data_IF_519753153409
#
_entry.id   IF_519753153409
#
_cell.length_a   1.000
_cell.length_b   1.000
_cell.length_c   1.000
_cell.angle_alpha   90.00
_cell.angle_beta   90.00
_cell.angle_gamma   90.00
#
_symmetry.space_group_name_H-M   'P 1'
#
loop_
_entity.id
_entity.type
_entity.pdbx_description
1 polymer ?
#
# COMPACT_ATOMS: atom_id res chain seq x y z
N UNK A 1 -6.79 -16.16 -20.80
CA UNK A 1 -6.79 -17.17 -19.79
C UNK A 1 -8.84 -16.98 -19.34
N UNK A 2 -9.09 -18.01 -19.22
CA UNK A 2 -10.79 -17.93 -19.13
C UNK A 2 -11.11 -17.49 -17.51
N UNK A 3 -10.59 -16.44 -16.98
CA UNK A 3 -10.55 -16.09 -15.75
C UNK A 3 -11.41 -14.97 -15.36
N UNK A 4 -10.82 -14.13 -16.33
CA UNK A 4 -11.76 -12.57 -16.45
C UNK A 4 -13.04 -12.69 -16.79
N UNK A 5 -13.41 -13.55 -17.93
CA UNK A 5 -14.99 -14.12 -18.00
C UNK A 5 -16.12 -14.94 -17.01
N UNK A 6 -14.85 -15.25 -16.19
CA UNK A 6 -15.80 -16.00 -15.17
C UNK A 6 -15.92 -15.19 -13.85
N UNK A 7 -15.15 -14.05 -13.67
CA UNK A 7 -14.93 -13.06 -12.55
C UNK A 7 -16.25 -11.75 -13.24
N UNK A 8 -16.25 -11.89 -14.24
CA UNK A 8 -17.21 -10.66 -14.69
C UNK A 8 -18.72 -11.50 -14.83
N UNK A 9 -18.91 -12.81 -14.75
CA UNK A 9 -20.25 -13.52 -14.55
C UNK A 9 -20.22 -13.72 -12.92
N UNK A 10 -19.13 -13.41 -12.33
CA UNK A 10 -19.63 -13.69 -10.57
C UNK A 10 -20.07 -12.08 -10.26
N UNK A 11 -19.27 -11.28 -10.56
CA UNK A 11 -19.56 -9.88 -10.38
C UNK A 11 -21.33 -9.48 -10.78
N UNK A 12 -21.25 -10.11 -12.43
CA UNK A 12 -22.32 -9.59 -12.58
C UNK A 12 -23.93 -10.28 -12.28
N UNK A 13 -23.68 -11.58 -11.82
CA UNK A 13 -24.92 -12.55 -11.74
C UNK A 13 -24.79 -13.04 -10.30
N UNK A 14 -23.99 -14.09 -10.48
CA UNK A 14 -23.81 -15.06 -9.03
C UNK A 14 -23.34 -14.18 -7.38
N UNK A 15 -22.74 -13.26 -7.50
CA UNK A 15 -22.38 -12.51 -5.91
C UNK A 15 -24.08 -11.79 -5.67
N UNK A 16 -24.53 -11.05 -6.67
CA UNK A 16 -25.78 -10.32 -6.76
C UNK A 16 -26.88 -11.04 -6.41
N UNK A 17 -27.15 -12.35 -6.59
CA UNK A 17 -27.93 -13.53 -6.36
C UNK A 17 -28.09 -13.88 -5.28
N UNK A 18 -26.61 -13.84 -4.85
CA UNK A 18 -26.06 -14.54 -3.67
C UNK A 18 -26.76 -13.20 -2.46
N UNK A 19 -26.34 -12.35 -2.47
CA UNK A 19 -27.09 -10.85 -1.61
C UNK A 19 -27.94 -10.58 -0.91
N UNK A 20 -29.05 -11.05 -2.36
CA UNK A 20 -30.38 -11.05 -2.24
C UNK A 20 -31.11 -12.23 -1.51
N UNK A 21 -30.28 -13.46 -1.89
CA UNK A 21 -30.81 -14.46 -1.08
C UNK A 21 -30.73 -14.07 0.56
N UNK A 22 -29.36 -13.69 0.74
CA UNK A 22 -28.84 -13.91 2.27
C UNK A 22 -30.03 -12.10 2.50
N UNK A 23 -30.31 -11.54 2.16
CA UNK A 23 -31.06 -10.49 2.57
C UNK A 23 -32.82 -10.90 2.65
N UNK A 24 -33.09 -11.72 1.97
CA UNK A 24 -34.46 -12.46 2.40
C UNK A 24 -34.28 -12.79 3.55
N UNK A 25 -33.35 -13.74 4.01
CA UNK A 25 -33.73 -14.52 5.45
C UNK A 25 -33.60 -13.67 6.12
N UNK A 26 -34.45 -13.43 7.08
CA UNK A 26 -34.38 -12.63 8.46
C UNK A 26 -33.36 -12.87 9.70
N UNK A 27 -33.09 -14.17 9.60
CA UNK A 27 -31.84 -14.30 10.39
C UNK A 27 -30.21 -14.07 9.88
N UNK A 28 -30.12 -13.96 8.82
CA UNK A 28 -28.60 -13.34 8.17
C UNK A 28 -28.08 -12.29 8.29
N UNK A 29 -26.84 -11.96 8.57
CA UNK A 29 -26.61 -10.75 8.25
C UNK A 29 -26.10 -9.95 7.23
N UNK A 30 -26.54 -8.80 6.73
CA UNK A 30 -25.98 -8.29 5.51
C UNK A 30 -25.04 -8.57 5.08
N UNK A 31 -24.15 -8.61 3.89
CA UNK A 31 -23.05 -8.23 2.90
C UNK A 31 -22.70 -6.80 3.60
N UNK A 32 -21.67 -6.53 3.59
CA UNK A 32 -21.09 -5.08 3.80
C UNK A 32 -19.70 -5.15 3.16
N UNK A 33 -19.04 -6.40 2.89
CA UNK A 33 -17.75 -6.03 2.44
C UNK A 33 -17.44 -7.13 1.28
N UNK A 34 -16.77 -6.60 0.51
CA UNK A 34 -16.45 -7.27 -0.86
C UNK A 34 -14.87 -7.04 -0.67
N UNK A 35 -13.81 -8.67 -0.50
CA UNK A 35 -12.61 -8.64 -0.78
C UNK A 35 -12.05 -9.09 -1.61
N UNK A 36 -11.12 -8.62 -2.73
CA UNK A 36 -10.94 -9.09 -3.80
C UNK A 36 -9.19 -9.65 -3.79
N UNK A 37 -8.38 -10.52 -3.55
CA UNK A 37 -7.38 -11.03 -3.34
C UNK A 37 -6.32 -12.15 -4.62
N UNK A 38 -5.45 -11.59 -5.32
CA UNK A 38 -5.31 -10.38 -5.50
C UNK A 38 -6.11 -10.17 -7.05
N UNK A 39 -6.66 -8.93 -7.71
CA UNK A 39 -7.36 -8.64 -8.83
C UNK A 39 -5.91 -8.62 -9.68
N UNK A 40 -4.93 -8.31 -9.56
CA UNK A 40 -3.41 -8.17 -10.64
C UNK A 40 -3.46 -9.44 -11.34
N UNK A 41 -3.20 -10.64 -10.41
CA UNK A 41 -2.80 -12.02 -10.61
C UNK A 41 -3.48 -12.93 -12.52
N UNK A 42 -4.73 -11.66 -12.71
CA UNK A 42 -5.62 -11.83 -13.82
C UNK A 42 -5.36 -11.21 -15.23
N UNK A 43 -4.27 -10.18 -14.97
CA UNK A 43 -3.15 -9.49 -15.84
C UNK A 43 -1.98 -9.93 -16.17
N UNK A 44 -1.56 -10.96 -15.32
CA UNK A 44 0.00 -11.45 -15.80
C UNK A 44 -0.07 -12.19 -16.74
N UNK A 45 0.12 -11.77 -17.82
CA UNK A 45 0.15 -12.33 -19.00
C UNK A 45 1.99 -12.90 -18.86
N UNK A 46 2.16 -13.82 -19.56
CA UNK A 46 3.38 -14.83 -20.25
C UNK A 46 3.89 -13.71 -21.98
N UNK A 47 2.95 -13.61 -22.26
CA UNK A 47 2.56 -12.87 -23.82
C UNK A 47 3.56 -11.56 -23.80
N UNK A 48 4.11 -11.39 -24.19
CA UNK A 48 5.03 -10.05 -24.68
C UNK A 48 3.66 -8.69 -24.61
N UNK A 49 4.40 -8.20 -23.99
CA UNK A 49 3.31 -6.84 -23.92
C UNK A 49 3.47 -5.93 -25.20
N UNK A 50 2.44 -5.41 -25.51
CA UNK A 50 1.74 -4.89 -26.71
C UNK A 50 0.69 -4.17 -26.31
N UNK A 51 0.54 -3.16 -27.79
CA UNK A 51 -0.63 -2.09 -27.70
C UNK A 51 -2.22 -2.83 -27.70
N UNK A 52 -2.30 -3.86 -28.29
CA UNK A 52 -3.41 -4.73 -28.14
C UNK A 52 -3.60 -5.38 -26.97
N UNK A 53 -2.66 -6.08 -26.50
CA UNK A 53 -2.68 -6.31 -25.01
C UNK A 53 -3.05 -5.29 -24.14
N UNK A 54 -2.38 -4.19 -24.00
CA UNK A 54 -2.83 -2.51 -23.10
C UNK A 54 -4.10 -2.41 -23.19
N UNK A 55 -4.50 -2.19 -24.50
CA UNK A 55 -6.24 -1.93 -24.40
C UNK A 55 -6.88 -2.91 -23.97
N UNK A 56 -6.88 -4.65 -24.38
CA UNK A 56 -7.51 -5.38 -24.05
C UNK A 56 -7.93 -5.55 -22.47
N UNK A 57 -6.70 -5.24 -21.52
CA UNK A 57 -6.55 -4.99 -20.33
C UNK A 57 -7.21 -3.97 -19.49
N UNK A 58 -6.93 -2.71 -20.14
CA UNK A 58 -8.10 -1.28 -19.97
C UNK A 58 -9.28 -1.95 -20.20
N UNK A 59 -9.78 -2.12 -21.50
CA UNK A 59 -11.28 -2.77 -21.57
C UNK A 59 -11.73 -3.94 -20.21
N UNK A 60 -11.04 -4.42 -19.97
CA UNK A 60 -11.23 -6.01 -19.06
C UNK A 60 -11.27 -5.06 -17.63
N UNK A 61 -10.09 -3.98 -17.03
CA UNK A 61 -10.38 -3.17 -16.06
C UNK A 61 -11.59 -2.16 -15.54
N UNK A 62 -12.14 -1.25 -16.71
CA UNK A 62 -13.38 -0.50 -16.94
C UNK A 62 -14.05 -1.36 -17.06
N UNK A 63 -14.54 -2.64 -17.13
CA UNK A 63 -15.49 -3.35 -17.20
C UNK A 63 -15.99 -3.96 -16.14
N UNK A 64 -14.60 -4.57 -15.23
CA UNK A 64 -14.53 -5.04 -13.52
C UNK A 64 -14.79 -3.67 -12.94
N UNK A 65 -14.37 -2.85 -13.32
CA UNK A 65 -14.78 -1.67 -12.18
C UNK A 65 -16.07 -1.05 -12.14
N UNK A 66 -16.93 -0.90 -13.33
CA UNK A 66 -18.16 -0.62 -13.71
C UNK A 66 -19.18 -1.91 -12.72
N UNK A 67 -18.95 -2.94 -12.79
CA UNK A 67 -19.79 -4.10 -12.15
C UNK A 67 -19.28 -3.72 -10.81
N UNK A 68 -18.34 -3.58 -10.08
CA UNK A 68 -17.55 -3.21 -8.74
C UNK A 68 -18.69 -2.16 -8.07
N UNK A 69 -18.59 -1.10 -9.00
CA UNK A 69 -19.30 0.03 -8.75
C UNK A 69 -20.75 0.42 -8.35
N UNK A 70 -21.11 -0.82 -9.76
CA UNK A 70 -23.16 -0.97 -9.49
C UNK A 70 -23.09 -1.44 -7.90
N UNK A 71 -22.60 -2.96 -7.93
CA UNK A 71 -23.08 -3.38 -6.78
C UNK A 71 -22.52 -2.85 -5.38
N UNK A 72 -20.99 -1.90 -4.98
CA UNK A 72 -21.09 -1.33 -4.01
C UNK A 72 -22.44 -0.31 -3.71
N UNK A 73 -22.48 0.54 -5.05
CA UNK A 73 -23.68 1.42 -4.66
C UNK A 73 -25.22 1.16 -4.34
N UNK A 74 -25.67 -0.12 -5.21
CA UNK A 74 -26.37 -1.04 -5.23
C UNK A 74 -27.13 -1.61 -3.94
N UNK A 75 -26.11 -2.41 -3.06
CA UNK A 75 -26.11 -3.17 -1.94
C UNK A 75 -25.49 -2.68 -0.88
N UNK A 76 -24.76 -1.15 -0.91
CA UNK A 76 -24.41 -0.41 0.08
C UNK A 76 -23.07 -0.95 0.85
N UNK A 77 -22.33 -1.70 -0.22
CA UNK A 77 -21.29 -2.37 0.52
C UNK A 77 -19.92 -1.93 0.54
N UNK A 78 -18.60 -2.09 0.98
CA UNK A 78 -17.47 -1.71 1.06
C UNK A 78 -16.77 -2.61 0.11
N UNK A 79 -15.97 -2.18 -1.02
CA UNK A 79 -15.04 -3.11 -2.09
C UNK A 79 -13.71 -2.50 -1.36
N UNK A 80 -12.75 -3.82 -1.02
CA UNK A 80 -11.71 -3.69 -1.03
C UNK A 80 -10.94 -4.85 -1.89
N UNK A 81 -9.79 -4.10 -2.96
CA UNK A 81 -9.05 -4.84 -3.56
C UNK A 81 -7.48 -4.89 -3.31
N UNK A 82 -7.16 -6.22 -3.28
CA UNK A 82 -5.65 -6.14 -2.85
C UNK A 82 -5.06 -5.86 -4.64
N UNK A 83 -3.78 -5.99 -4.76
CA UNK A 83 -3.01 -4.99 -5.87
C UNK A 83 -1.79 -5.52 -5.50
N UNK A 84 -0.91 -5.86 -6.30
CA UNK A 84 0.11 -6.41 -6.58
C UNK A 84 0.97 -4.89 -6.98
N UNK A 85 2.66 -4.79 -6.32
CA UNK A 85 3.27 -3.83 -6.93
C UNK A 85 4.16 -4.14 -7.57
N UNK A 86 4.88 -3.34 -8.80
CA UNK A 86 5.90 -3.79 -9.68
C UNK A 86 7.46 -2.48 -8.89
N UNK A 87 8.28 -3.18 -9.24
CA UNK A 87 9.74 -2.27 -9.35
C UNK A 87 9.87 -1.07 -10.31
N UNK A 88 10.11 -0.10 -10.14
CA UNK A 88 10.41 1.37 -10.48
C UNK A 88 11.54 1.29 -11.02
N UNK A 89 11.82 1.24 -12.68
CA UNK A 89 13.05 1.35 -13.10
C UNK A 89 13.14 2.89 -13.35
N UNK A 90 14.43 3.04 -13.12
CA UNK A 90 15.06 4.63 -12.60
C UNK A 90 15.75 4.63 -14.51
N UNK A 91 15.39 5.98 -15.13
CA UNK A 91 15.99 6.29 -16.70
C UNK A 91 17.67 6.16 -16.19
N UNK A 92 18.20 5.80 -17.11
CA UNK A 92 19.61 6.44 -17.08
C UNK A 92 19.35 7.56 -17.75
N UNK A 93 20.06 8.77 -16.70
CA UNK A 93 20.12 10.14 -17.27
C UNK A 93 21.02 10.17 -18.87
N UNK A 94 21.38 9.71 -19.20
CA UNK A 94 21.85 9.40 -20.69
C UNK A 94 21.08 9.00 -21.87
N UNK A 95 19.90 8.52 -21.49
CA UNK A 95 19.05 8.31 -22.32
C UNK A 95 17.81 9.36 -23.32
N UNK A 96 18.11 9.33 -24.79
CA UNK A 96 17.85 10.18 -25.53
C UNK A 96 16.07 11.24 -25.30
N UNK A 97 16.32 12.32 -25.28
CA UNK A 97 15.42 13.09 -25.04
C UNK A 97 13.92 12.96 -26.10
N UNK A 98 14.20 11.34 -27.02
CA UNK A 98 13.29 11.78 -28.08
C UNK A 98 11.72 10.92 -27.32
N UNK A 99 12.11 10.01 -26.58
CA UNK A 99 10.39 9.63 -25.56
C UNK A 99 9.73 11.03 -24.74
N UNK A 100 9.25 11.71 -25.75
CA UNK A 100 8.90 12.68 -24.95
C UNK A 100 7.07 11.89 -24.35
N UNK A 101 6.73 11.36 -24.94
CA UNK A 101 5.14 10.59 -24.21
C UNK A 101 5.13 10.15 -22.71
N UNK A 102 6.29 9.41 -22.82
CA UNK A 102 6.47 8.96 -21.38
C UNK A 102 6.91 9.14 -20.18
N UNK A 103 7.42 10.74 -20.67
CA UNK A 103 7.59 11.74 -19.50
C UNK A 103 6.71 12.38 -18.46
N UNK A 104 5.14 12.41 -20.01
CA UNK A 104 3.85 12.69 -18.82
C UNK A 104 3.12 11.51 -18.42
N UNK A 105 3.11 10.69 -18.51
CA UNK A 105 2.93 9.23 -17.63
C UNK A 105 3.48 9.22 -16.48
N UNK A 106 5.17 9.34 -16.21
CA UNK A 106 5.75 8.62 -15.21
C UNK A 106 5.82 10.10 -14.04
N UNK A 107 5.65 11.19 -14.79
CA UNK A 107 5.53 12.69 -13.92
C UNK A 107 4.69 12.79 -13.07
N UNK A 108 2.98 11.94 -13.77
CA UNK A 108 1.79 12.00 -13.38
C UNK A 108 1.67 10.36 -12.65
N UNK A 109 2.25 9.52 -12.67
CA UNK A 109 2.45 8.34 -11.91
C UNK A 109 2.69 7.97 -10.58
N UNK A 110 4.16 9.28 -10.05
CA UNK A 110 3.88 9.47 -8.87
C UNK A 110 3.14 9.50 -8.19
N UNK A 111 1.88 10.48 -8.70
CA UNK A 111 0.90 10.97 -7.77
C UNK A 111 -0.22 9.96 -7.11
N UNK A 112 -0.02 8.92 -7.67
CA UNK A 112 -1.57 8.20 -7.91
C UNK A 112 -1.18 6.40 -7.53
N UNK A 113 0.09 6.52 -8.21
CA UNK A 113 1.04 4.84 -7.75
C UNK A 113 1.68 4.42 -6.77
N UNK A 114 2.56 5.87 -6.16
CA UNK A 114 3.81 5.49 -5.41
C UNK A 114 3.22 6.09 -4.05
N UNK A 115 3.86 5.39 -2.90
CA UNK A 115 3.79 6.77 -1.78
C UNK A 115 5.10 6.88 -1.29
N UNK A 116 5.90 7.96 -1.07
CA UNK A 116 6.48 8.98 -0.45
C UNK A 116 7.22 8.91 0.69
N UNK A 117 6.12 8.47 1.86
CA UNK A 117 6.17 8.67 3.44
C UNK A 117 7.63 8.21 3.90
N UNK A 118 8.18 7.45 3.65
CA UNK A 118 9.39 7.43 4.26
C UNK A 118 10.62 7.13 3.04
N UNK A 119 12.09 7.22 2.97
CA UNK A 119 12.85 6.50 2.55
C UNK A 119 12.87 5.20 1.78
N UNK A 120 13.16 5.46 0.42
CA UNK A 120 12.78 4.38 -0.54
C UNK A 120 11.24 3.32 -1.02
N UNK A 121 9.91 4.00 -0.33
CA UNK A 121 9.40 3.49 -0.77
C UNK A 121 8.72 4.43 -2.28
N UNK A 122 8.94 5.27 -2.89
CA UNK A 122 9.11 5.46 -4.32
C UNK A 122 9.15 4.52 -5.12
N UNK A 123 10.05 3.55 -4.62
CA UNK A 123 10.89 2.01 -6.21
C UNK A 123 10.00 1.27 -6.04
N UNK A 124 8.79 1.41 -5.64
CA UNK A 124 7.60 0.52 -6.14
C UNK A 124 6.74 1.16 -6.31
N UNK A 125 5.80 0.81 -7.05
CA UNK A 125 4.62 1.45 -7.67
C UNK A 125 3.43 0.58 -8.02
N UNK A 126 2.10 0.45 -7.72
CA UNK A 126 1.36 -0.10 -8.12
C UNK A 126 1.25 -0.46 -8.94
N UNK A 127 0.89 -1.57 -9.70
CA UNK A 127 1.11 -2.70 -10.99
C UNK A 127 -0.43 -2.49 -11.98
N UNK A 128 -1.74 -2.37 -11.62
CA UNK A 128 -2.67 -2.06 -13.08
C UNK A 128 -2.85 -0.38 -12.41
N UNK A 129 -2.02 0.03 -12.82
CA UNK A 129 -1.65 1.81 -13.32
C UNK A 129 -3.05 3.00 -13.25
N UNK A 130 -3.23 3.93 -14.35
CA UNK A 130 -3.79 4.88 -14.10
C UNK A 130 -4.71 4.42 -14.69
N UNK A 131 -5.42 3.29 -15.26
CA UNK A 131 -6.85 3.16 -15.52
C UNK A 131 -7.14 2.40 -14.61
N UNK A 132 -6.78 1.72 -13.87
CA UNK A 132 -6.87 1.42 -12.26
C UNK A 132 -7.07 2.55 -11.51
N UNK A 133 -6.31 3.51 -11.34
CA UNK A 133 -5.79 4.26 -10.36
C UNK A 133 -7.56 5.53 -10.59
N UNK A 134 -7.79 5.57 -11.27
CA UNK A 134 -9.16 6.26 -12.25
C UNK A 134 -10.28 5.99 -11.36
N UNK A 135 -10.21 4.34 -11.23
CA UNK A 135 -11.49 3.56 -10.85
C UNK A 135 -12.00 3.53 -9.24
N UNK A 136 -11.01 3.79 -8.72
CA UNK A 136 -11.18 4.09 -7.23
C UNK A 136 -10.97 4.84 -6.58
N UNK A 137 -11.93 5.22 -5.27
CA UNK A 137 -12.08 5.71 -4.41
C UNK A 137 -10.70 6.81 -3.34
N UNK A 138 -9.93 5.67 -3.01
CA UNK A 138 -8.90 5.43 -2.08
C UNK A 138 -7.89 4.68 -2.72
N UNK A 139 -6.16 4.73 -2.17
CA UNK A 139 -5.20 3.78 -2.38
C UNK A 139 -4.32 4.29 -1.12
N UNK A 140 -4.46 3.01 -0.15
CA UNK A 140 -3.31 2.75 0.64
C UNK A 140 -2.18 1.91 0.26
N UNK A 141 -0.91 2.58 0.34
CA UNK A 141 0.05 1.63 0.45
C UNK A 141 0.95 0.70 1.67
N UNK A 142 1.31 -0.09 1.86
CA UNK A 142 1.72 -1.11 2.66
C UNK A 142 2.83 -1.22 2.50
N UNK A 143 3.84 -0.48 3.16
CA UNK A 143 5.10 -0.91 2.99
C UNK A 143 6.16 -1.13 4.47
N UNK A 144 6.79 -1.92 4.11
CA UNK A 144 7.79 -2.94 5.30
C UNK A 144 9.19 -1.97 5.59
N UNK A 145 9.06 -1.17 7.17
CA UNK A 145 10.26 -0.56 7.18
C UNK A 145 11.38 -2.08 8.04
N UNK A 146 13.05 -1.02 8.09
CA UNK A 146 13.71 -2.14 8.54
C UNK A 146 13.56 -1.87 10.24
N UNK A 147 12.49 -0.70 10.51
CA UNK A 147 12.65 -0.11 12.41
C UNK A 147 11.93 -1.63 12.79
N UNK A 148 12.36 -2.36 13.64
CA UNK A 148 12.20 -3.47 15.02
C UNK A 148 11.35 -2.51 15.73
N UNK A 149 10.63 -3.36 16.77
CA UNK A 149 10.53 -2.67 18.27
C UNK A 149 9.83 -4.09 19.05
N UNK A 150 10.09 -3.80 20.20
CA UNK A 150 9.91 -5.08 21.46
C UNK A 150 8.37 -4.72 22.06
N UNK A 151 7.64 -5.95 21.80
CA UNK A 151 6.42 -6.25 21.99
C UNK A 151 5.80 -5.70 24.17
N UNK A 152 6.73 -5.85 24.45
CA UNK A 152 6.72 -5.10 26.32
C UNK A 152 6.39 -3.88 25.83
N UNK A 153 6.90 -2.66 25.69
CA UNK A 153 6.38 -1.40 25.62
C UNK A 153 4.97 -1.00 24.97
N UNK A 154 3.65 -2.22 24.18
CA UNK A 154 2.83 -2.15 23.78
C UNK A 154 1.60 -2.53 24.69
N UNK A 155 2.15 -3.89 25.38
CA UNK A 155 1.26 -4.40 26.23
C UNK A 155 1.10 -4.02 27.63
N UNK A 156 2.18 -3.49 27.82
CA UNK A 156 1.93 -2.64 29.84
C UNK A 156 1.41 -1.62 29.63
N UNK A 157 1.38 -0.86 28.68
CA UNK A 157 0.31 0.80 28.25
C UNK A 157 -1.70 0.36 28.70
N UNK A 158 -1.14 -1.10 27.97
CA UNK A 158 -3.23 -1.70 28.10
C UNK A 158 -3.29 -2.14 29.58
N UNK A 159 -2.21 -3.41 30.08
CA UNK A 159 -2.49 -3.85 31.37
C UNK A 159 -2.23 -3.23 32.68
N UNK A 160 -2.26 -2.05 32.81
CA UNK A 160 -2.67 -1.21 34.17
C UNK A 160 -3.70 -1.65 34.77
N UNK A 161 -3.89 -2.73 35.14
CA UNK A 161 -5.26 -3.53 36.51
C UNK A 161 -4.91 -5.10 36.54
N UNK A 162 -3.49 -5.80 36.63
CA UNK A 162 -3.46 -6.73 37.24
C UNK A 162 -2.05 -6.95 37.65
N UNK A 163 -1.93 -7.01 39.21
CA UNK A 163 -0.70 -7.35 39.59
C UNK A 163 -0.90 -8.71 40.27
N UNK A 164 0.04 -9.79 39.65
CA UNK A 164 0.33 -10.96 40.49
C UNK A 164 1.41 -11.64 39.61
N UNK A 165 2.49 -11.83 40.05
CA UNK A 165 3.68 -12.81 39.45
C UNK A 165 3.63 -13.80 38.93
N UNK A 166 4.89 -13.81 37.38
CA UNK A 166 5.32 -15.60 37.36
C UNK A 166 6.17 -14.97 36.63
N UNK A 167 7.23 -14.99 37.12
CA UNK A 167 8.89 -15.86 36.18
C UNK A 167 8.47 -16.56 35.19
N UNK A 168 8.43 -16.03 33.98
CA UNK A 168 8.18 -16.86 32.88
C UNK A 168 9.37 -16.15 31.35
N UNK A 169 10.74 -16.55 31.45
CA UNK A 169 11.31 -16.03 30.41
C UNK A 169 10.57 -15.66 29.24
N UNK A 170 11.12 -13.97 29.37
CA UNK A 170 10.11 -13.16 28.11
C UNK A 170 11.09 -13.37 26.95
N UNK A 171 10.32 -13.95 26.40
CA UNK A 171 10.49 -14.05 24.78
C UNK A 171 10.63 -12.72 24.11
N UNK A 172 11.62 -12.47 23.86
CA UNK A 172 11.94 -10.73 23.37
C UNK A 172 11.58 -10.63 21.99
N UNK A 173 10.73 -10.59 21.93
CA UNK A 173 10.23 -10.75 19.94
C UNK A 173 9.94 -9.72 19.56
N UNK A 174 11.29 -9.51 18.86
CA UNK A 174 11.05 -7.85 18.14
C UNK A 174 10.18 -8.50 16.85
N UNK A 175 9.20 -7.20 16.83
CA UNK A 175 8.58 -7.42 15.81
C UNK A 175 8.68 -5.88 15.00
N UNK A 176 8.41 -6.23 13.60
CA UNK A 176 8.84 -5.34 12.53
C UNK A 176 7.66 -4.43 12.49
N UNK A 177 8.31 -2.95 12.73
CA UNK A 177 7.25 -1.79 11.75
C UNK A 177 6.94 -1.58 10.93
N UNK A 178 5.47 -1.93 10.10
CA UNK A 178 5.65 -1.35 8.81
C UNK A 178 4.56 -0.31 8.44
N UNK A 179 4.55 0.39 7.54
CA UNK A 179 3.92 1.94 7.59
C UNK A 179 2.78 1.48 6.77
N UNK A 180 2.34 2.35 6.78
CA UNK A 180 0.82 2.32 6.03
C UNK A 180 0.74 4.30 5.61
N UNK A 181 0.38 4.02 3.97
CA UNK A 181 0.58 5.54 3.43
C UNK A 181 -0.50 5.24 2.42
N UNK A 182 -1.56 6.40 2.85
CA UNK A 182 -2.71 7.21 2.09
C UNK A 182 -1.92 7.90 1.10
N UNK A 183 -2.40 7.27 -0.17
CA UNK A 183 -1.73 7.70 -1.79
C UNK A 183 -2.58 8.80 -2.02
N UNK A 184 -3.99 8.20 -1.90
CA UNK A 184 -5.29 9.34 -2.24
C UNK A 184 -5.97 9.10 -1.49
N UNK A 185 -6.66 9.67 -1.65
CA UNK A 185 -8.53 9.42 -0.88
C UNK A 185 -9.39 11.19 -1.30
N UNK A 186 -9.97 10.83 -2.23
CA UNK A 186 -11.49 11.68 -2.41
C UNK A 186 -11.90 12.54 -1.19
N UNK A 187 -11.68 12.02 0.16
CA UNK A 187 -12.41 13.22 1.27
C UNK A 187 -11.34 13.12 2.29
N UNK A 188 -10.38 12.39 2.34
CA UNK A 188 -9.37 12.87 3.48
C UNK A 188 -7.84 13.24 2.74
N UNK A 189 -7.20 14.17 3.42
CA UNK A 189 -6.43 14.49 3.43
C UNK A 189 -4.84 13.25 3.23
N UNK A 190 -4.13 13.53 2.50
CA UNK A 190 -2.78 12.27 2.79
C UNK A 190 -2.34 12.23 4.29
N UNK A 191 -2.05 10.81 4.29
CA UNK A 191 -1.59 10.24 5.94
C UNK A 191 -1.24 9.05 5.88
N UNK A 192 -0.38 8.77 6.39
CA UNK A 192 0.82 7.73 6.84
C UNK A 192 0.92 7.47 8.07
N UNK A 193 0.63 5.99 8.78
CA UNK A 193 1.27 5.92 9.84
C UNK A 193 1.75 4.50 10.07
N UNK A 194 2.49 4.21 11.41
CA UNK A 194 3.00 3.10 11.64
C UNK A 194 1.97 1.93 12.98
N UNK A 195 2.26 0.97 11.90
CA UNK A 195 1.55 -0.34 12.63
C UNK A 195 2.43 -1.63 12.67
N UNK A 196 1.92 -2.17 13.46
CA UNK A 196 2.49 -3.83 13.73
C UNK A 196 1.44 -4.95 13.38
N UNK A 197 2.22 -5.72 13.40
CA UNK A 197 1.30 -7.06 13.19
C UNK A 197 1.65 -7.86 14.39
N UNK A 198 0.43 -8.29 15.35
CA UNK A 198 0.37 -9.04 16.39
C UNK A 198 -0.17 -10.34 16.19
N UNK A 199 -0.18 -11.45 17.16
CA UNK A 199 -1.40 -12.34 16.79
C UNK A 199 -2.77 -12.29 17.16
N UNK A 200 -3.49 -10.94 17.53
CA UNK A 200 -4.56 -10.57 17.56
C UNK A 200 -4.82 -9.62 16.42
N UNK A 201 -3.83 -9.16 15.25
CA UNK A 201 -4.21 -8.94 14.32
C UNK A 201 -3.32 -7.58 14.38
N UNK A 202 -4.06 -6.56 13.63
CA UNK A 202 -3.20 -5.36 13.42
C UNK A 202 -2.99 -4.11 14.40
N UNK A 203 -2.00 -3.57 15.20
CA UNK A 203 -2.18 -2.76 15.86
C UNK A 203 -1.49 -1.17 15.80
N UNK A 204 -1.86 0.20 15.64
CA UNK A 204 -1.10 1.15 15.20
C UNK A 204 -0.48 1.59 16.18
N UNK A 205 0.76 2.54 15.97
CA UNK A 205 1.88 2.84 16.90
C UNK A 205 1.40 4.67 16.96
N UNK A 206 1.71 4.82 18.10
CA UNK A 206 1.28 6.68 18.52
C UNK A 206 2.26 7.29 17.36
N UNK A 207 1.73 8.57 16.78
CA UNK A 207 3.13 8.59 16.06
C UNK A 207 4.15 9.20 17.02
N UNK A 208 5.72 8.34 16.68
CA UNK A 208 6.26 8.90 17.45
C UNK A 208 6.85 10.29 17.03
N UNK A 209 6.91 11.05 17.88
CA UNK A 209 7.51 12.68 17.26
C UNK A 209 8.99 12.51 16.89
N UNK A 210 9.03 12.97 15.68
CA UNK A 210 10.46 13.42 15.20
C UNK A 210 11.23 12.51 14.57
N UNK A 211 12.27 12.20 13.83
CA UNK A 211 13.26 12.10 13.29
C UNK A 211 14.08 12.68 13.64
N UNK A 212 14.64 12.11 14.64
CA UNK A 212 15.71 13.28 15.16
C UNK A 212 17.02 12.83 13.83
N UNK A 213 17.16 14.41 13.18
CA UNK A 213 18.45 14.56 12.19
C UNK A 213 19.19 14.23 12.91
N UNK A 214 19.69 13.19 12.16
CA UNK A 214 21.62 12.82 12.56
C UNK A 214 22.00 14.16 13.12
N UNK A 215 23.20 14.22 13.95
CA UNK A 215 24.03 15.13 14.32
C UNK A 215 24.69 15.43 13.00
N UNK A 216 24.58 16.79 13.23
CA UNK A 216 25.40 17.68 11.75
C UNK A 216 26.85 16.78 11.88
N UNK A 217 27.58 16.72 10.51
CA UNK A 217 28.77 15.87 10.91
C UNK A 217 29.52 17.18 11.85
N UNK A 218 30.52 16.28 12.49
CA UNK A 218 31.33 17.54 12.99
C UNK A 218 32.72 18.46 12.53
N UNK A 219 32.25 19.24 12.61
CA UNK A 219 33.34 20.42 11.52
C UNK A 219 34.81 19.70 12.08
N UNK A 220 35.47 19.47 11.46
CA UNK A 220 37.22 18.81 11.16
C UNK A 220 37.64 19.73 12.19
N UNK A 221 38.22 19.09 13.34
CA UNK A 221 39.12 19.89 14.47
C UNK A 221 39.97 20.99 13.25
N UNK A 222 39.59 22.42 13.92
CA UNK A 222 41.03 23.13 13.39
C UNK A 222 42.19 22.73 13.97
N UNK A 223 43.02 21.81 12.94
CA UNK A 223 44.48 21.79 12.91
C UNK A 223 45.10 23.17 13.44
N UNK A 224 45.57 23.59 14.80
CA UNK A 224 46.29 25.23 14.89
C UNK A 224 47.68 25.42 14.34
N UNK A 225 47.70 25.97 13.26
CA UNK A 225 48.69 26.30 12.21
C UNK A 225 50.25 26.36 13.15
N UNK A 226 50.98 25.36 12.45
CA UNK A 226 52.07 25.31 12.93
C UNK A 226 53.03 26.44 12.87
N UNK A 227 53.35 27.58 13.97
CA UNK A 227 54.14 28.80 13.22
C UNK A 227 55.47 29.01 13.56
N UNK A 228 56.16 27.82 12.90
CA UNK A 228 57.64 28.13 12.42
C UNK A 228 58.21 27.07 11.24
N UNK A 229 58.15 27.80 10.29
CA UNK A 229 58.69 27.74 9.31
C UNK A 229 59.28 29.27 8.50
N UNK A 230 60.33 30.03 9.46
CA UNK A 230 61.03 31.27 9.09
C UNK A 230 62.75 31.14 9.47
N UNK A 231 63.68 30.45 8.03
CA UNK A 231 64.68 30.47 7.99
C UNK A 231 65.39 29.31 7.97
#
# INVERSE_FOLDING_TARGET
TPEIPILLRVLSTTLPALIEQLAAKPAAKPVKLLVIDTLTELFHSHARVSTATLSQRSKSLNEISALLHSIASKYQIAVLVLNEVMDVMDRDPSADPDDSYDLVYRDQAQFFNRADSIPGERRKEASMGLVWANQINARIMLSRTERLRHLEDTEHRKRKRRRVEDQSSSNDQLTRIRRLSVVFNHVASPQSLDYIVTDEGIATLPETAEFDPPPPPMAPAVVPANPLAVR
#
